data_IF_833862147202
#
_entry.id   IF_833862147202
#
_cell.length_a   1.000
_cell.length_b   1.000
_cell.length_c   1.000
_cell.angle_alpha   90.00
_cell.angle_beta   90.00
_cell.angle_gamma   90.00
#
_symmetry.space_group_name_H-M   'P 1'
#
loop_
_entity.id
_entity.type
_entity.pdbx_description
1 polymer ?
#
# COMPACT_ATOMS: atom_id res chain seq x y z
N UNK A 1 7.14 12.92 9.94
CA UNK A 1 6.82 11.78 9.16
C UNK A 1 7.19 11.68 7.80
N UNK A 2 7.73 10.66 7.15
CA UNK A 2 7.77 10.13 5.80
C UNK A 2 6.83 9.02 5.69
N UNK A 3 5.94 8.65 4.79
CA UNK A 3 4.62 7.54 4.30
C UNK A 3 4.92 7.34 2.91
N UNK A 4 4.88 6.74 2.79
CA UNK A 4 4.56 5.54 1.22
C UNK A 4 3.31 5.85 0.28
N UNK A 5 2.78 6.34 -0.59
CA UNK A 5 1.57 6.55 -1.26
C UNK A 5 1.96 7.01 -2.31
N UNK A 6 0.82 7.23 -2.95
CA UNK A 6 0.78 7.92 -4.18
C UNK A 6 0.38 9.19 -4.84
N UNK A 7 0.03 9.92 -3.98
CA UNK A 7 0.08 10.80 -3.80
C UNK A 7 -0.19 12.01 -2.73
N UNK A 8 0.71 12.89 -2.61
CA UNK A 8 1.04 14.17 -1.94
C UNK A 8 -0.50 13.71 -0.66
N UNK A 9 -1.90 14.48 -1.26
CA UNK A 9 -3.08 13.79 -0.03
C UNK A 9 -3.81 13.20 0.53
N UNK A 10 -2.64 11.61 0.31
CA UNK A 10 -3.23 10.01 0.38
C UNK A 10 -3.62 9.92 1.77
N UNK A 11 -2.66 10.43 2.52
CA UNK A 11 -2.59 10.62 4.12
C UNK A 11 -3.14 11.85 4.78
N UNK A 12 -4.09 12.42 4.20
CA UNK A 12 -4.73 14.20 4.75
C UNK A 12 -5.39 13.31 6.04
N UNK A 13 -6.49 12.30 5.99
CA UNK A 13 -7.34 11.95 6.92
C UNK A 13 -6.31 11.90 8.58
N UNK A 14 -5.21 10.66 7.87
CA UNK A 14 -4.30 10.19 9.17
C UNK A 14 -3.77 11.95 9.71
N UNK A 15 -3.16 12.85 8.98
CA UNK A 15 -2.70 13.86 9.12
C UNK A 15 -3.93 14.86 10.14
N UNK A 16 -4.94 15.08 9.61
CA UNK A 16 -6.29 15.61 10.08
C UNK A 16 -6.44 15.25 11.76
N UNK A 17 -6.57 13.76 11.50
CA UNK A 17 -7.05 13.14 12.81
C UNK A 17 -5.96 13.22 13.83
N UNK A 18 -4.80 13.23 13.40
CA UNK A 18 -3.22 13.53 14.82
C UNK A 18 -3.51 14.29 14.87
N UNK A 19 -3.70 15.68 14.10
CA UNK A 19 -3.35 16.96 14.60
C UNK A 19 -4.54 17.57 15.67
N UNK A 20 -5.74 17.21 15.17
CA UNK A 20 -6.97 17.08 15.48
C UNK A 20 -7.09 16.57 17.66
N UNK A 21 -6.70 15.13 17.16
CA UNK A 21 -6.45 14.96 18.63
C UNK A 21 -4.97 15.53 19.60
N UNK A 22 -4.28 16.11 18.87
CA UNK A 22 -2.89 16.59 19.21
C UNK A 22 -2.81 17.84 18.90
N UNK A 23 -3.57 18.87 19.40
CA UNK A 23 -2.94 20.43 18.65
C UNK A 23 -2.08 21.30 18.90
N UNK A 24 -0.85 20.76 20.01
CA UNK A 24 0.22 20.76 20.63
C UNK A 24 1.02 21.08 19.31
N UNK A 25 1.02 19.43 18.81
CA UNK A 25 1.83 18.83 18.12
C UNK A 25 2.00 19.55 16.85
N UNK A 26 3.12 20.04 16.18
CA UNK A 26 3.04 20.57 14.74
C UNK A 26 3.34 19.02 14.15
N UNK A 27 2.62 18.36 13.44
CA UNK A 27 2.45 17.31 12.51
C UNK A 27 2.51 17.25 11.61
N UNK A 28 3.89 17.44 10.71
CA UNK A 28 4.48 16.87 9.32
C UNK A 28 4.31 15.73 8.98
N UNK A 29 3.68 15.60 7.21
CA UNK A 29 3.46 14.49 7.13
C UNK A 29 3.96 14.59 5.15
N UNK A 30 4.65 13.55 4.85
CA UNK A 30 5.41 13.64 3.96
C UNK A 30 4.68 12.73 3.19
N UNK A 31 4.10 12.68 1.77
CA UNK A 31 4.01 11.23 0.75
C UNK A 31 4.92 11.14 -0.20
N UNK A 32 5.16 10.12 -0.58
CA UNK A 32 6.04 10.17 -1.79
C UNK A 32 6.04 8.23 -2.23
N UNK A 33 6.65 8.07 -2.97
CA UNK A 33 6.32 6.29 -3.12
C UNK A 33 8.07 5.54 -2.07
N UNK A 34 7.09 4.70 -1.63
CA UNK A 34 7.87 3.39 -0.74
C UNK A 34 9.29 3.77 -1.18
N UNK A 35 9.63 3.29 -2.31
CA UNK A 35 10.72 3.19 -3.50
C UNK A 35 12.00 4.86 -3.89
N UNK A 36 11.26 5.91 -3.19
CA UNK A 36 11.98 7.03 -3.57
C UNK A 36 12.19 6.84 -1.72
N UNK A 37 11.32 7.53 -1.27
CA UNK A 37 11.62 7.06 0.56
C UNK A 37 12.59 6.80 0.63
N UNK A 38 12.81 5.35 1.13
CA UNK A 38 13.61 4.74 1.22
C UNK A 38 14.75 4.82 0.96
N UNK A 39 15.53 5.33 -0.33
CA UNK A 39 16.52 5.90 -1.09
C UNK A 39 16.71 6.92 -0.44
N UNK A 40 16.39 7.73 -0.16
CA UNK A 40 15.95 9.26 0.64
C UNK A 40 16.50 9.19 2.11
N UNK A 41 15.86 8.11 2.63
CA UNK A 41 16.37 7.53 4.23
C UNK A 41 17.67 7.11 4.10
N UNK A 42 18.05 6.03 3.41
CA UNK A 42 19.26 5.90 3.35
C UNK A 42 20.38 6.53 2.91
N UNK A 43 20.39 7.56 2.02
CA UNK A 43 21.11 8.90 1.79
C UNK A 43 21.03 9.72 3.16
N UNK A 44 19.89 10.18 3.33
CA UNK A 44 20.07 10.86 4.55
C UNK A 44 21.28 9.98 5.89
N UNK A 45 20.82 9.16 6.03
CA UNK A 45 21.66 8.10 6.87
C UNK A 45 23.20 8.74 7.06
N UNK A 46 23.19 8.06 5.66
CA UNK A 46 24.86 7.93 5.57
C UNK A 46 25.23 9.43 5.37
N UNK A 47 24.66 10.56 5.26
CA UNK A 47 24.80 12.33 4.51
C UNK A 47 25.43 12.83 6.05
N UNK A 48 24.53 11.90 7.04
CA UNK A 48 23.68 12.53 8.55
C UNK A 48 22.88 14.08 8.39
N UNK A 49 22.17 13.94 7.30
CA UNK A 49 21.10 15.01 7.13
C UNK A 49 19.85 14.18 7.47
N UNK A 50 19.47 13.28 8.31
CA UNK A 50 18.67 12.48 8.38
C UNK A 50 17.34 13.68 8.56
N UNK A 51 16.28 13.67 8.09
CA UNK A 51 15.37 14.59 8.29
C UNK A 51 13.58 13.99 9.26
N UNK A 52 13.18 12.91 8.31
CA UNK A 52 11.82 12.39 9.64
C UNK A 52 12.55 11.38 10.43
N UNK A 53 11.33 11.75 11.45
CA UNK A 53 11.69 10.92 13.31
C UNK A 53 11.13 9.81 13.08
N UNK A 54 9.62 9.29 11.74
CA UNK A 54 9.19 8.52 11.31
C UNK A 54 9.24 8.10 10.00
N UNK A 55 9.26 6.76 9.90
CA UNK A 55 8.95 6.22 8.22
C UNK A 55 7.87 5.49 8.33
N UNK A 56 7.02 5.17 7.60
CA UNK A 56 6.07 4.10 7.48
C UNK A 56 5.79 3.71 5.69
N UNK A 57 6.26 2.55 5.16
CA UNK A 57 6.58 1.87 4.21
C UNK A 57 5.92 0.34 3.69
N UNK A 58 5.96 0.36 2.33
CA UNK A 58 5.69 -0.49 1.96
C UNK A 58 6.74 -1.70 1.36
N UNK A 59 8.25 -0.83 1.20
CA UNK A 59 9.25 -1.64 0.88
C UNK A 59 9.63 -2.42 1.98
N UNK A 60 8.94 -3.14 2.79
CA UNK A 60 8.94 -4.26 3.94
C UNK A 60 10.70 -4.59 4.00
N UNK A 61 11.18 -5.01 3.67
CA UNK A 61 12.82 -5.41 3.45
C UNK A 61 13.48 -4.57 3.80
N UNK A 62 13.25 -2.84 4.54
CA UNK A 62 14.05 -2.11 4.59
C UNK A 62 14.36 -1.92 5.93
N UNK A 63 13.05 -2.33 6.84
CA UNK A 63 13.45 -2.31 8.31
C UNK A 63 13.98 -3.19 8.88
N UNK A 64 14.04 -4.57 8.36
CA UNK A 64 15.05 -5.59 9.19
C UNK A 64 16.32 -4.64 9.16
N UNK A 65 16.74 -4.68 7.73
CA UNK A 65 17.81 -3.86 7.09
C UNK A 65 18.07 -2.78 8.08
N UNK A 66 17.39 -1.52 8.77
CA UNK A 66 17.57 -0.14 9.11
C UNK A 66 18.00 -0.98 10.53
N UNK A 67 16.57 -2.22 11.25
CA UNK A 67 16.86 -2.41 12.65
C UNK A 67 18.50 -2.86 12.76
N UNK A 68 18.66 -3.76 12.04
CA UNK A 68 19.88 -4.74 12.05
C UNK A 68 21.28 -3.55 12.01
N UNK A 69 21.23 -2.68 10.99
CA UNK A 69 22.31 -1.37 11.14
C UNK A 69 22.03 -0.57 12.30
N UNK A 70 20.83 -0.88 13.64
CA UNK A 70 20.66 0.11 14.78
C UNK A 70 19.79 1.90 14.04
N UNK A 71 19.82 1.69 13.07
CA UNK A 71 19.17 2.99 12.36
C UNK A 71 17.49 3.00 12.96
N UNK A 72 17.10 2.15 13.89
CA UNK A 72 15.92 1.51 13.87
C UNK A 72 15.71 2.68 15.84
N UNK A 73 14.95 3.18 16.57
CA UNK A 73 14.41 3.31 17.87
C UNK A 73 14.01 1.57 18.02
N UNK A 74 14.01 0.83 19.18
CA UNK A 74 13.47 -0.20 19.90
C UNK A 74 12.52 0.52 20.59
N UNK A 75 11.10 0.17 20.45
CA UNK A 75 10.19 0.80 21.18
C UNK A 75 8.96 -0.26 20.79
N UNK A 76 8.61 -0.78 22.31
CA UNK A 76 7.15 -1.93 21.94
C UNK A 76 5.96 -1.12 22.48
N UNK A 77 5.15 -0.47 22.35
CA UNK A 77 3.96 0.00 22.98
C UNK A 77 2.97 -0.68 23.37
N UNK A 78 2.41 0.03 24.14
CA UNK A 78 0.80 -0.44 24.88
C UNK A 78 0.51 -1.43 24.04
N UNK A 79 -0.11 -2.74 24.11
CA UNK A 79 -0.32 -3.62 23.60
C UNK A 79 0.57 -4.30 22.42
N UNK A 80 1.51 -3.99 22.33
CA UNK A 80 2.62 -4.65 21.69
C UNK A 80 2.68 -5.79 20.81
N UNK A 81 2.32 -6.91 22.00
CA UNK A 81 2.65 -8.24 21.81
C UNK A 81 0.88 -8.53 21.85
N UNK A 82 0.04 -7.75 21.52
CA UNK A 82 -1.25 -8.30 20.95
C UNK A 82 -1.01 -8.53 19.02
N UNK A 83 0.04 -7.78 18.81
CA UNK A 83 0.20 -7.34 16.95
C UNK A 83 0.67 -9.03 16.98
N UNK A 84 0.12 -9.78 15.66
CA UNK A 84 0.60 -10.88 15.22
C UNK A 84 2.21 -10.95 14.94
N UNK A 85 2.70 -11.49 15.43
CA UNK A 85 4.07 -12.00 15.40
C UNK A 85 4.67 -11.52 13.90
N UNK A 86 3.96 -12.11 12.74
CA UNK A 86 4.19 -11.85 11.48
C UNK A 86 4.34 -10.10 10.99
N UNK A 87 3.50 -9.23 11.95
CA UNK A 87 3.61 -8.01 11.77
C UNK A 87 4.10 -7.25 13.19
N UNK A 88 4.95 -7.90 13.36
CA UNK A 88 6.24 -7.27 14.30
C UNK A 88 7.55 -7.31 14.04
N UNK A 89 8.48 -6.58 14.84
CA UNK A 89 9.66 -6.98 15.37
C UNK A 89 9.76 -7.69 16.70
N UNK A 90 10.46 -8.85 16.95
CA UNK A 90 10.48 -9.12 17.87
C UNK A 90 11.13 -7.76 19.29
N UNK A 91 12.02 -7.24 19.49
CA UNK A 91 12.64 -6.20 19.76
C UNK A 91 12.10 -5.18 19.34
N UNK A 92 10.74 -4.75 18.84
CA UNK A 92 10.00 -3.40 18.44
C UNK A 92 10.85 -2.24 17.70
N UNK A 93 11.62 -3.34 16.39
CA UNK A 93 12.48 -2.00 16.04
C UNK A 93 11.47 -1.37 15.06
N UNK A 94 10.39 -2.53 14.67
CA UNK A 94 9.13 -1.90 13.69
C UNK A 94 7.95 -2.62 13.93
N UNK A 95 7.11 -2.17 13.51
CA UNK A 95 5.78 -3.15 13.83
C UNK A 95 4.91 -2.51 12.10
N UNK A 96 3.55 -3.37 12.05
CA UNK A 96 2.80 -2.68 11.13
C UNK A 96 1.51 -1.63 11.97
N UNK A 97 1.56 -0.74 10.86
CA UNK A 97 0.52 0.21 11.80
C UNK A 97 -1.05 0.26 11.12
N UNK A 98 -0.54 -0.45 9.63
CA UNK A 98 -2.36 -0.46 9.08
C UNK A 98 -1.83 -1.28 8.04
N UNK A 99 -3.21 -2.72 7.96
CA UNK A 99 -2.85 -3.73 6.84
C UNK A 99 -3.43 -2.80 5.56
N UNK A 100 -3.11 -3.10 4.34
CA UNK A 100 -3.18 -2.80 2.55
C UNK A 100 -3.41 -3.95 2.74
N UNK A 101 -4.03 -4.27 0.95
CA UNK A 101 -4.75 -4.96 0.54
C UNK A 101 -5.20 -4.90 -1.12
N UNK A 102 -4.60 -5.75 -2.02
CA UNK A 102 -4.62 -5.43 -3.37
C UNK A 102 -5.30 -6.54 -3.36
N UNK A 103 -6.04 -6.47 -4.52
CA UNK A 103 -7.00 -7.85 -5.46
C UNK A 103 -7.11 -6.66 -7.23
N UNK A 104 -8.48 -7.29 -7.45
CA UNK A 104 -8.99 -6.40 -8.21
C UNK A 104 -10.40 -6.45 -7.87
N UNK A 105 -11.01 -5.05 -8.34
CA UNK A 105 -11.93 -4.64 -8.07
C UNK A 105 -12.93 -4.28 -9.23
N UNK A 106 -14.69 -4.28 -9.31
CA UNK A 106 -14.88 -3.80 -10.53
C UNK A 106 -16.23 -3.12 -9.94
N UNK A 107 -16.58 -2.43 -10.58
CA UNK A 107 -18.03 -1.52 -10.66
C UNK A 107 -18.87 -2.14 -11.34
N UNK A 108 -20.29 -2.55 -9.90
CA UNK A 108 -20.96 -3.21 -10.17
C UNK A 108 -22.15 -2.47 -11.50
N UNK A 109 -22.49 -1.26 -11.17
CA UNK A 109 -23.30 -0.26 -11.88
C UNK A 109 -22.63 0.05 -13.26
N UNK A 110 -21.47 -0.43 -13.57
CA UNK A 110 -20.91 0.03 -14.71
C UNK A 110 -20.58 -1.76 -15.51
N UNK A 111 -21.68 -2.68 -15.30
CA UNK A 111 -21.38 -4.23 -15.63
C UNK A 111 -21.65 -4.07 -17.24
N UNK A 112 -22.89 -2.94 -17.91
CA UNK A 112 -23.76 -2.76 -19.04
C UNK A 112 -24.18 -4.54 -19.49
N UNK A 113 -25.28 -5.01 -18.35
CA UNK A 113 -25.12 -6.40 -19.16
C UNK A 113 -24.34 -7.72 -18.75
N UNK A 114 -23.08 -7.32 -18.56
CA UNK A 114 -22.47 -8.27 -18.89
C UNK A 114 -22.07 -8.93 -17.32
N UNK A 115 -22.47 -10.42 -17.05
CA UNK A 115 -21.75 -10.79 -15.79
C UNK A 115 -21.00 -10.09 -15.28
N UNK A 116 -20.38 -10.22 -13.57
CA UNK A 116 -19.34 -9.71 -12.82
C UNK A 116 -18.24 -11.10 -13.27
N UNK A 117 -17.24 -10.03 -13.52
CA UNK A 117 -15.92 -11.01 -13.14
C UNK A 117 -15.93 -11.67 -11.79
N UNK A 118 -15.84 -13.22 -11.59
CA UNK A 118 -15.42 -13.45 -9.84
C UNK A 118 -14.20 -13.90 -9.94
N UNK A 119 -13.06 -13.97 -11.30
CA UNK A 119 -11.58 -14.46 -10.59
C UNK A 119 -11.02 -13.99 -11.90
N UNK A 120 -9.95 -13.81 -11.48
CA UNK A 120 -8.91 -13.26 -12.28
C UNK A 120 -8.76 -13.88 -13.92
N UNK A 121 -8.54 -15.38 -13.74
CA UNK A 121 -8.80 -15.93 -15.03
C UNK A 121 -10.17 -15.13 -15.71
N UNK A 122 -11.20 -14.37 -15.48
CA UNK A 122 -12.38 -14.07 -16.18
C UNK A 122 -12.10 -12.70 -17.37
N UNK A 123 -11.07 -11.78 -16.15
CA UNK A 123 -10.62 -10.88 -16.96
C UNK A 123 -9.42 -11.11 -17.88
N UNK A 124 -9.23 -12.05 -18.59
CA UNK A 124 -8.27 -12.29 -19.78
C UNK A 124 -9.77 -12.94 -21.02
N UNK A 125 -10.87 -12.97 -20.84
CA UNK A 125 -11.96 -12.57 -21.42
C UNK A 125 -11.82 -11.33 -22.44
N UNK A 126 -12.39 -11.43 -24.05
CA UNK A 126 -11.78 -10.61 -24.55
C UNK A 126 -13.45 -9.36 -24.44
N UNK A 127 -14.41 -9.63 -23.85
CA UNK A 127 -15.30 -8.82 -23.25
C UNK A 127 -14.77 -7.18 -22.25
N UNK A 128 -14.22 -8.00 -21.84
CA UNK A 128 -13.56 -6.66 -20.78
C UNK A 128 -12.53 -6.31 -21.35
N UNK A 129 -11.89 -6.28 -22.95
CA UNK A 129 -11.22 -5.56 -23.83
C UNK A 129 -11.56 -3.75 -23.93
N UNK A 130 -10.34 -2.90 -23.25
CA UNK A 130 -10.50 -1.64 -23.43
C UNK A 130 -11.29 -1.05 -21.70
N UNK A 131 -11.98 -2.19 -20.96
CA UNK A 131 -12.56 -2.00 -19.59
C UNK A 131 -12.03 -1.98 -18.48
N UNK A 132 -10.45 -2.16 -18.64
CA UNK A 132 -9.61 -2.46 -17.23
C UNK A 132 -8.88 -1.62 -17.65
N UNK A 133 -8.56 -0.80 -15.64
CA UNK A 133 -7.50 0.08 -15.29
C UNK A 133 -6.41 -0.82 -14.53
N UNK A 134 -5.23 -0.24 -14.44
CA UNK A 134 -4.42 -1.05 -13.72
C UNK A 134 -2.78 -0.04 -13.51
N UNK A 135 -2.62 -0.11 -11.95
CA UNK A 135 -1.38 0.29 -12.19
C UNK A 135 -0.14 0.14 -12.86
N UNK A 136 0.75 0.65 -13.68
CA UNK A 136 1.93 -0.14 -14.22
C UNK A 136 2.69 -0.94 -13.44
N UNK A 137 2.57 -2.28 -13.58
CA UNK A 137 3.45 -3.43 -12.48
C UNK A 137 4.79 -3.23 -12.92
N UNK A 138 5.53 -2.55 -13.64
CA UNK A 138 7.34 -2.32 -13.40
C UNK A 138 6.76 -0.79 -12.19
N UNK A 139 6.42 -0.26 -12.01
CA UNK A 139 6.24 1.60 -10.68
C UNK A 139 6.03 1.02 -9.76
N UNK A 140 5.03 -0.09 -9.11
CA UNK A 140 4.88 -0.25 -8.04
C UNK A 140 4.72 -1.86 -7.57
N UNK A 141 5.96 -2.27 -6.33
CA UNK A 141 6.22 -3.87 -6.02
C UNK A 141 5.19 -4.73 -5.70
N UNK A 142 3.88 -4.12 -5.12
CA UNK A 142 2.80 -4.89 -4.46
C UNK A 142 2.34 -4.95 -5.33
N UNK A 143 1.61 -4.01 -6.48
CA UNK A 143 1.32 -4.18 -7.78
C UNK A 143 1.91 -5.88 -9.41
N UNK A 144 3.47 -5.35 -8.74
CA UNK A 144 4.04 -6.34 -9.94
C UNK A 144 4.25 -7.79 -9.03
N UNK A 145 4.07 -8.05 -7.50
CA UNK A 145 3.73 -9.26 -6.70
C UNK A 145 1.79 -9.82 -6.68
N UNK A 146 1.37 -8.88 -6.74
CA UNK A 146 0.23 -9.54 -7.53
C UNK A 146 -0.26 -10.00 -9.17
N UNK A 147 0.48 -9.46 -9.78
CA UNK A 147 0.43 -9.86 -11.30
C UNK A 147 1.44 -11.44 -11.13
N UNK A 148 2.42 -11.04 -10.13
CA UNK A 148 2.81 -12.34 -9.72
C UNK A 148 2.48 -13.61 -9.36
N UNK A 149 1.60 -13.55 -8.62
CA UNK A 149 0.35 -14.04 -8.18
C UNK A 149 -0.69 -14.99 -8.77
N UNK A 150 -1.00 -14.16 -9.91
CA UNK A 150 -1.47 -14.46 -10.99
C UNK A 150 -1.13 -14.86 -11.96
N UNK A 151 0.12 -14.54 -12.64
CA UNK A 151 1.13 -15.37 -13.20
C UNK A 151 1.30 -17.05 -13.01
N UNK A 152 1.65 -17.38 -11.50
CA UNK A 152 1.91 -18.68 -10.76
C UNK A 152 0.65 -19.33 -10.49
N UNK A 153 -0.67 -18.39 -10.57
CA UNK A 153 -1.87 -19.89 -10.62
C UNK A 153 -2.22 -19.75 -12.15
N UNK A 154 -2.59 -18.99 -13.00
CA UNK A 154 -3.09 -18.92 -14.26
C UNK A 154 -2.02 -19.07 -16.06
N UNK A 155 -0.99 -18.73 -15.44
CA UNK A 155 0.33 -19.00 -16.26
C UNK A 155 0.67 -17.96 -17.26
N UNK A 156 1.33 -17.87 -18.03
CA UNK A 156 1.84 -17.13 -18.96
C UNK A 156 0.71 -17.14 -20.01
N UNK A 157 -0.14 -17.69 -20.50
CA UNK A 157 -1.22 -17.48 -21.56
C UNK A 157 -2.14 -17.22 -21.04
N UNK A 158 -2.30 -16.85 -19.81
CA UNK A 158 -3.00 -15.53 -18.70
C UNK A 158 -2.60 -14.24 -19.45
N UNK A 159 -1.31 -13.87 -19.23
CA UNK A 159 -0.98 -13.18 -19.28
C UNK A 159 -0.76 -11.96 -20.48
N UNK A 160 -0.33 -13.50 -21.57
CA UNK A 160 -0.68 -12.86 -23.23
C UNK A 160 -1.90 -12.70 -23.54
N UNK A 161 -2.97 -13.26 -22.77
CA UNK A 161 -4.44 -12.71 -23.28
C UNK A 161 -4.75 -11.57 -22.41
N UNK A 162 -4.04 -10.98 -21.47
CA UNK A 162 -4.18 -9.61 -20.38
C UNK A 162 -3.44 -8.80 -21.25
N UNK A 163 -2.18 -9.13 -21.63
CA UNK A 163 -1.94 -8.09 -23.00
C UNK A 163 -2.32 -7.20 -24.07
N UNK A 164 -3.38 -8.55 -24.63
CA UNK A 164 -4.33 -7.71 -25.43
C UNK A 164 -5.43 -7.37 -25.38
N UNK A 165 -5.74 -6.94 -23.69
CA UNK A 165 -6.89 -5.99 -23.33
C UNK A 165 -7.03 -4.63 -23.38
N UNK A 166 -5.86 -4.08 -24.31
CA UNK A 166 -6.17 -2.88 -24.18
C UNK A 166 -5.95 -2.17 -23.25
N UNK A 167 -5.44 -2.67 -21.45
CA UNK A 167 -5.41 -2.04 -20.45
C UNK A 167 -5.14 -0.65 -20.03
N UNK A 168 -5.99 0.28 -19.28
CA UNK A 168 -5.31 1.43 -19.14
C UNK A 168 -4.26 1.53 -18.14
N UNK A 169 -3.18 1.39 -18.01
CA UNK A 169 -1.94 1.52 -17.12
C UNK A 169 -1.33 2.94 -17.05
N UNK A 170 -1.55 2.78 -15.85
CA UNK A 170 -1.60 4.53 -15.01
C UNK A 170 -0.44 4.45 -13.94
N UNK A 171 0.85 5.55 -13.24
CA UNK A 171 1.45 5.22 -12.37
C UNK A 171 0.35 5.42 -11.11
N UNK A 172 0.32 4.85 -10.02
CA UNK A 172 0.00 4.64 -8.99
C UNK A 172 -1.55 3.86 -9.04
N UNK A 173 -1.60 2.84 -7.92
CA UNK A 173 -2.16 2.16 -7.68
C UNK A 173 -3.94 2.94 -7.10
N UNK A 174 -3.73 4.30 -6.78
CA UNK A 174 -4.89 4.87 -6.74
C UNK A 174 -5.58 4.87 -7.67
N UNK A 175 -5.54 5.41 -9.43
CA UNK A 175 -5.93 5.76 -10.43
C UNK A 175 -6.46 4.30 -11.19
N UNK A 176 -6.41 3.37 -10.84
CA UNK A 176 -7.03 2.19 -11.51
C UNK A 176 -8.44 2.23 -10.43
N UNK A 177 -8.24 2.77 -9.13
CA UNK A 177 -9.58 2.71 -8.60
C UNK A 177 -10.06 3.73 -8.70
N UNK A 178 -9.47 4.94 -8.65
CA UNK A 178 -10.47 6.11 -9.39
C UNK A 178 -11.63 5.55 -10.64
N UNK A 179 -10.96 5.25 -11.81
CA UNK A 179 -11.33 5.29 -13.20
C UNK A 179 -12.54 3.76 -12.60
N UNK A 180 -12.51 3.39 -12.19
CA UNK A 180 -13.31 1.82 -11.94
C UNK A 180 -14.53 2.74 -11.20
N UNK A 181 -14.45 3.24 -9.97
CA UNK A 181 -15.53 4.13 -9.15
C UNK A 181 -15.79 5.64 -9.99
N UNK A 182 -15.31 5.92 -11.29
CA UNK A 182 -15.86 6.84 -11.88
C UNK A 182 -17.08 6.31 -12.61
N UNK A 183 -16.60 5.09 -13.38
CA UNK A 183 -17.32 3.89 -13.88
C UNK A 183 -16.50 4.29 -15.36
N UNK A 184 -16.08 4.79 -15.52
CA UNK A 184 -14.60 4.93 -16.96
C UNK A 184 -14.27 3.85 -17.27
N UNK A 185 -13.88 2.91 -16.04
CA UNK A 185 -13.85 1.79 -16.49
C UNK A 185 -14.25 0.94 -15.81
N UNK A 186 -14.38 0.02 -16.47
CA UNK A 186 -15.11 -1.69 -15.32
C UNK A 186 -14.81 -1.68 -13.99
N UNK A 187 -13.60 -2.45 -14.24
CA UNK A 187 -12.42 -3.59 -13.58
C UNK A 187 -11.23 -2.33 -13.03
N UNK A 188 -11.19 -2.23 -12.04
CA UNK A 188 -9.50 -1.68 -10.89
C UNK A 188 -8.90 -2.72 -10.96
N UNK A 189 -7.77 -3.14 -11.47
CA UNK A 189 -6.74 -4.14 -10.99
C UNK A 189 -5.31 -3.58 -10.19
N UNK A 190 -4.79 -4.37 -9.53
CA UNK A 190 -3.83 -3.78 -8.38
C UNK A 190 -3.98 -2.85 -7.50
N UNK A 191 -5.62 -2.69 -7.15
CA UNK A 191 -6.35 -1.70 -6.24
C UNK A 191 -7.03 -2.20 -5.40
N UNK A 192 -8.02 -1.45 -4.39
CA UNK A 192 -9.03 -2.18 -3.33
C UNK A 192 -10.19 -1.11 -3.70
N UNK A 193 -11.24 -1.60 -2.32
CA UNK A 193 -12.16 -0.74 -2.15
C UNK A 193 -13.64 -1.34 -2.10
N UNK A 194 -14.28 -1.18 -1.14
CA UNK A 194 -15.43 -2.27 -0.84
C UNK A 194 -17.02 -0.80 -1.03
N UNK A 195 -16.76 0.08 -0.93
CA UNK A 195 -17.66 1.36 -0.92
C UNK A 195 -18.76 0.80 -2.56
N UNK A 196 -20.13 0.76 -1.97
CA UNK A 196 -20.98 0.73 -3.36
C UNK A 196 -20.79 1.84 -4.48
N UNK A 197 -20.69 1.60 -5.73
CA UNK A 197 -20.76 0.43 -6.42
C UNK A 197 -19.51 -0.28 -6.54
N UNK A 198 -18.73 -0.38 -5.72
CA UNK A 198 -17.44 -0.83 -6.04
C UNK A 198 -17.38 -2.59 -5.12
N UNK A 199 -17.61 -3.63 -5.67
CA UNK A 199 -16.69 -4.46 -5.32
C UNK A 199 -15.70 -5.43 -5.11
N UNK A 200 -14.71 -5.53 -4.15
CA UNK A 200 -13.29 -6.04 -4.42
C UNK A 200 -13.50 -7.84 -4.96
N UNK A 201 -12.86 -7.98 -5.39
CA UNK A 201 -12.56 -9.65 -5.52
C UNK A 201 -11.41 -10.22 -5.04
N UNK A 202 -11.41 -10.54 -4.05
CA UNK A 202 -10.09 -11.63 -3.62
C UNK A 202 -10.91 -12.30 -2.33
N UNK A 203 -9.67 -13.28 -1.99
CA UNK A 203 -9.99 -13.69 -0.85
C UNK A 203 -11.12 -15.60 -1.45
N UNK A 204 -11.29 -16.45 -0.43
CA UNK A 204 -12.59 -17.67 -1.01
C UNK A 204 -12.00 -18.59 -2.09
N UNK A 205 -10.79 -18.75 -2.18
CA UNK A 205 -9.91 -19.61 -3.32
C UNK A 205 -9.33 -18.35 -4.29
N UNK A 206 -9.61 -17.18 -4.50
CA UNK A 206 -9.05 -16.26 -5.39
C UNK A 206 -8.29 -15.41 -4.70
N UNK A 207 -7.05 -15.43 -5.76
CA UNK A 207 -5.41 -14.95 -5.22
C UNK A 207 -5.68 -13.31 -5.41
N UNK A 208 -4.81 -13.04 -4.39
CA UNK A 208 -4.56 -11.25 -3.60
C UNK A 208 -3.59 -11.25 -3.11
N UNK A 209 -3.17 -9.97 -2.95
CA UNK A 209 -2.24 -9.43 -1.62
C UNK A 209 -2.55 -8.81 -0.32
N UNK A 210 -2.20 -9.03 0.70
CA UNK A 210 -2.31 -8.12 1.35
C UNK A 210 -0.76 -8.11 2.48
N UNK A 211 -0.74 -7.13 3.00
CA UNK A 211 0.72 -6.69 3.68
C UNK A 211 0.51 -5.81 5.13
N UNK A 212 0.99 -5.77 6.33
CA UNK A 212 1.41 -4.78 6.99
C UNK A 212 2.25 -3.63 6.53
N UNK A 213 1.66 -2.62 6.22
CA UNK A 213 2.49 -1.60 5.75
C UNK A 213 3.49 -1.24 7.68
N UNK A 214 4.56 -1.24 7.55
CA UNK A 214 5.58 -1.07 8.24
C UNK A 214 5.71 0.62 8.83
N UNK A 215 5.81 0.81 9.99
CA UNK A 215 6.53 2.11 10.89
C UNK A 215 7.21 1.65 11.57
N UNK A 216 8.56 2.68 11.49
CA UNK A 216 9.57 2.09 12.59
C UNK A 216 9.76 3.75 12.75
N UNK A 217 10.28 3.69 14.04
CA UNK A 217 10.71 5.11 15.03
C UNK A 217 12.73 5.56 14.50
N UNK A 218 13.23 5.90 13.99
CA UNK A 218 14.43 6.09 13.17
C UNK A 218 15.17 6.57 14.79
N UNK A 219 16.33 5.61 14.87
CA UNK A 219 17.16 6.02 15.96
C UNK A 219 17.82 7.23 16.05
N UNK A 220 17.76 8.55 15.15
CA UNK A 220 18.47 9.79 15.07
C UNK A 220 17.32 10.54 15.37
N UNK A 221 15.95 10.35 15.72
CA UNK A 221 14.49 11.11 15.89
C UNK A 221 14.99 12.35 16.92
N UNK A 222 14.58 13.16 16.70
CA UNK A 222 14.51 14.52 17.12
C UNK A 222 13.38 15.10 17.91
N UNK A 223 12.44 14.09 17.60
CA UNK A 223 11.12 14.04 18.53
C UNK A 223 10.89 13.04 19.07
N UNK A 224 11.44 12.06 19.87
CA UNK A 224 11.47 10.90 20.59
C UNK A 224 10.06 10.52 20.79
N UNK A 225 9.59 11.56 21.75
CA UNK A 225 8.30 11.13 22.54
C UNK A 225 6.91 11.54 21.68
N UNK A 226 7.16 12.44 20.88
CA UNK A 226 5.98 12.77 19.59
C UNK A 226 5.80 11.38 18.42
N UNK A 227 6.81 10.83 18.40
CA UNK A 227 7.16 9.50 17.71
C UNK A 227 6.06 8.55 18.40
N UNK A 228 6.83 8.29 19.69
CA UNK A 228 5.76 7.05 20.10
C UNK A 228 4.61 7.24 20.31
N UNK A 229 4.49 8.73 20.82
CA UNK A 229 2.63 8.91 20.87
C UNK A 229 1.80 8.40 19.73
N UNK A 230 2.34 8.94 18.60
CA UNK A 230 2.00 8.71 16.96
C UNK A 230 1.78 6.77 17.53
N UNK A 231 2.83 5.86 17.45
CA UNK A 231 2.64 4.90 17.17
C UNK A 231 1.62 4.11 18.65
N UNK A 232 1.53 4.94 19.64
CA UNK A 232 0.55 4.45 20.66
C UNK A 232 -0.68 4.48 19.92
N UNK A 233 -1.05 5.99 20.05
CA UNK A 233 -2.35 6.66 19.84
C UNK A 233 -2.87 6.85 18.50
N UNK A 234 -2.77 6.15 17.70
CA UNK A 234 -3.12 5.36 16.12
C UNK A 234 -4.70 5.77 16.29
N UNK A 235 -4.91 7.48 15.51
CA UNK A 235 -6.17 7.28 14.79
C UNK A 235 -6.80 6.88 14.18
#
# INVERSE_FOLDING_TARGET
MHHGGDTPTKQNNLQQAFSERFPEINFTLIVDYSKYHDVLIDNQLETKTLVPDLVALQTLQNFPRWASAGNLLKYKPTNFSKIHESLRDSDGAWMAYKLFTFGYIYNSSALDGLAAPTSPTDLANPQWAGKIASSYSNDDDAVFFLYTRYTKAYGWDWVAKMAAQNISFNRGPNVAGSLAKSGEKVVGVGTSGSSSPIKFVGGNGTEYLSWGQRVGILSKAKHPAATKLFVVCRP
#
